data_IF_391487651016
#
_entry.id   IF_391487651016
#
_cell.length_a   1.000
_cell.length_b   1.000
_cell.length_c   1.000
_cell.angle_alpha   90.00
_cell.angle_beta   90.00
_cell.angle_gamma   90.00
#
_symmetry.space_group_name_H-M   'P 1'
#
loop_
_entity.id
_entity.type
_entity.pdbx_description
1 polymer ?
#
# COMPACT_ATOMS: atom_id res chain seq x y z
N UNK A 1 10.25 20.15 30.02
CA UNK A 1 9.99 18.98 30.53
C UNK A 1 9.98 18.39 29.55
N UNK A 2 10.52 17.44 28.78
CA UNK A 2 10.49 16.34 27.62
C UNK A 2 9.87 15.38 27.83
N UNK A 3 9.24 14.76 27.51
CA UNK A 3 8.51 13.48 27.62
C UNK A 3 9.44 12.56 27.47
N UNK A 4 9.15 10.95 28.61
CA UNK A 4 10.96 10.52 28.44
C UNK A 4 11.22 10.12 27.36
N UNK A 5 12.56 10.34 26.53
CA UNK A 5 13.35 9.19 26.00
C UNK A 5 12.83 8.04 25.53
N UNK A 6 11.49 7.57 24.89
CA UNK A 6 11.25 6.02 24.29
C UNK A 6 11.90 5.87 22.89
N UNK A 7 13.01 5.19 23.28
CA UNK A 7 13.97 4.78 22.18
C UNK A 7 13.06 4.31 20.95
N UNK A 8 12.58 4.45 20.25
CA UNK A 8 11.96 3.86 19.30
C UNK A 8 12.54 3.00 18.45
N UNK A 9 12.41 1.84 19.13
CA UNK A 9 13.25 0.62 18.59
C UNK A 9 12.41 0.21 17.01
N UNK A 10 13.93 0.03 16.22
CA UNK A 10 13.16 -0.74 14.62
C UNK A 10 11.83 -1.36 14.69
N UNK A 11 11.88 -2.35 16.03
CA UNK A 11 10.42 -3.24 16.23
C UNK A 11 9.35 -2.07 16.46
N UNK A 12 9.11 -0.99 17.04
CA UNK A 12 8.24 -0.02 17.47
C UNK A 12 8.01 0.68 15.90
N UNK A 13 8.95 1.07 15.60
CA UNK A 13 8.90 1.72 13.85
C UNK A 13 8.02 0.86 13.42
N UNK A 14 8.45 -0.60 12.89
CA UNK A 14 7.63 -1.28 11.61
C UNK A 14 6.07 -1.30 12.58
N UNK A 15 5.65 -1.25 13.77
CA UNK A 15 4.60 -1.63 14.09
C UNK A 15 3.74 -0.66 14.05
N UNK A 16 3.97 0.25 14.08
CA UNK A 16 3.49 2.13 13.68
C UNK A 16 3.30 2.50 12.30
N UNK A 17 4.35 1.86 11.72
CA UNK A 17 4.34 1.69 10.11
C UNK A 17 2.58 0.52 9.96
N UNK A 18 3.06 -0.69 10.07
CA UNK A 18 1.74 -1.43 9.68
C UNK A 18 0.80 -1.08 10.08
N UNK A 19 0.24 -0.46 10.84
CA UNK A 19 -1.07 0.47 11.46
C UNK A 19 -1.21 1.27 10.75
N UNK A 20 -0.35 2.16 10.14
CA UNK A 20 -0.58 3.24 9.05
C UNK A 20 -0.75 2.99 7.99
N UNK A 21 0.15 2.23 7.15
CA UNK A 21 0.15 1.97 5.88
C UNK A 21 -1.35 1.76 5.27
N UNK A 22 -1.90 2.57 4.36
CA UNK A 22 -2.38 2.69 3.27
C UNK A 22 -2.35 1.78 2.25
N UNK A 23 -1.40 1.50 1.74
CA UNK A 23 -0.72 0.59 0.56
C UNK A 23 -1.15 -0.98 1.35
N UNK A 24 -0.52 -1.13 2.33
CA UNK A 24 -1.00 -2.38 2.65
C UNK A 24 -2.06 -3.30 2.97
N UNK A 25 -3.27 -2.43 3.43
CA UNK A 25 -4.22 -3.04 3.05
C UNK A 25 -5.08 -2.51 1.70
N UNK A 26 -4.64 -2.04 0.67
CA UNK A 26 -5.11 -1.98 -0.52
C UNK A 26 -4.65 -3.54 -1.14
N UNK A 27 -3.12 -3.56 -1.16
CA UNK A 27 -2.27 -5.21 -1.40
C UNK A 27 -3.22 -5.98 -0.73
N UNK A 28 -3.80 -6.55 0.58
CA UNK A 28 -4.43 -7.00 1.03
C UNK A 28 -5.80 -7.40 0.43
N UNK A 29 -6.08 -6.25 0.18
CA UNK A 29 -7.43 -6.26 -0.42
C UNK A 29 -7.47 -6.89 -2.12
N UNK A 30 -6.44 -6.54 -2.48
CA UNK A 30 -6.53 -7.31 -3.51
C UNK A 30 -5.80 -8.52 -4.01
N UNK A 31 -5.09 -9.07 -3.07
CA UNK A 31 -5.51 -10.82 -2.44
C UNK A 31 -6.80 -10.98 -2.37
N UNK A 32 -7.56 -10.59 -1.81
CA UNK A 32 -8.59 -10.57 -1.37
C UNK A 32 -9.78 -10.81 -2.42
N UNK A 33 -10.03 -9.57 -3.39
CA UNK A 33 -10.36 -9.95 -4.80
C UNK A 33 -9.99 -11.01 -5.85
N UNK A 34 -8.69 -11.52 -5.40
CA UNK A 34 -8.05 -12.44 -6.51
C UNK A 34 -8.55 -13.67 -5.75
N UNK A 35 -8.98 -13.60 -4.90
CA UNK A 35 -9.53 -15.07 -4.05
C UNK A 35 -11.24 -14.88 -4.53
N UNK A 36 -11.62 -14.12 -4.76
CA UNK A 36 -12.96 -13.85 -5.42
C UNK A 36 -12.90 -14.24 -6.91
N UNK A 37 -11.66 -14.32 -7.36
CA UNK A 37 -11.65 -14.69 -8.36
C UNK A 37 -11.80 -16.05 -8.93
N UNK A 38 -11.27 -16.97 -7.68
CA UNK A 38 -11.30 -18.14 -7.29
C UNK A 38 -12.76 -19.00 -7.65
N UNK A 39 -13.62 -18.07 -6.91
CA UNK A 39 -15.30 -18.01 -6.81
C UNK A 39 -15.58 -18.11 -7.58
N UNK A 40 -15.43 -17.07 -8.12
CA UNK A 40 -15.84 -16.66 -8.97
C UNK A 40 -16.01 -17.89 -10.62
N UNK A 41 -14.77 -18.49 -10.90
CA UNK A 41 -14.12 -19.77 -11.99
C UNK A 41 -15.08 -20.76 -11.14
N UNK A 42 -15.22 -20.77 -10.49
CA UNK A 42 -15.56 -22.18 -9.85
C UNK A 42 -16.93 -22.21 -10.47
N UNK A 43 -17.58 -21.07 -9.88
CA UNK A 43 -19.14 -20.58 -10.43
C UNK A 43 -19.20 -20.63 -11.80
N UNK A 44 -18.48 -21.18 -12.69
CA UNK A 44 -18.72 -21.19 -14.14
C UNK A 44 -18.70 -22.72 -14.46
N UNK A 45 -18.29 -23.52 -13.48
CA UNK A 45 -18.32 -24.87 -13.68
C UNK A 45 -19.79 -25.46 -13.54
N UNK A 46 -20.53 -24.71 -11.67
CA UNK A 46 -21.54 -24.98 -11.61
C UNK A 46 -22.71 -24.78 -12.50
N UNK A 47 -23.82 -25.64 -12.19
CA UNK A 47 -25.18 -24.53 -13.24
C UNK A 47 -25.59 -23.60 -12.42
N UNK A 48 -26.25 -22.78 -13.44
CA UNK A 48 -26.27 -21.18 -13.42
C UNK A 48 -28.02 -21.34 -13.22
N UNK A 49 -29.02 -21.07 -12.21
CA UNK A 49 -30.26 -20.82 -12.38
C UNK A 49 -30.65 -19.14 -12.48
N UNK A 50 -31.63 -18.75 -13.55
CA UNK A 50 -31.61 -17.58 -13.20
C UNK A 50 -33.22 -17.48 -13.67
N UNK A 51 -33.66 -16.22 -13.07
CA UNK A 51 -35.20 -16.02 -13.03
C UNK A 51 -35.27 -14.65 -13.42
N UNK A 52 -35.91 -14.57 -14.93
CA UNK A 52 -36.45 -12.73 -15.08
C UNK A 52 -37.68 -12.79 -15.28
N UNK A 53 -38.14 -11.38 -14.79
CA UNK A 53 -39.64 -10.94 -15.13
C UNK A 53 -39.33 -10.11 -15.51
N UNK A 54 -40.46 -9.76 -16.86
CA UNK A 54 -40.14 -8.61 -17.69
C UNK A 54 -41.83 -7.89 -17.85
N UNK A 55 -41.52 -6.52 -18.30
CA UNK A 55 -42.88 -5.94 -18.37
C UNK A 55 -42.83 -5.33 -18.89
N UNK A 56 -43.69 -5.38 -20.10
CA UNK A 56 -43.64 -4.79 -21.36
C UNK A 56 -44.74 -3.75 -21.76
N UNK A 57 -44.89 -2.08 -21.87
CA UNK A 57 -46.08 -1.66 -22.34
C UNK A 57 -45.68 -1.36 -23.64
N UNK A 58 -46.78 -1.41 -25.02
CA UNK A 58 -46.51 -1.23 -25.81
C UNK A 58 -47.45 0.58 -26.04
N UNK A 59 -46.94 1.24 -27.01
CA UNK A 59 -47.29 2.81 -27.17
C UNK A 59 -48.15 2.67 -28.68
N UNK A 60 -49.61 3.22 -28.58
CA UNK A 60 -50.17 3.14 -29.14
C UNK A 60 -49.75 4.06 -30.82
N UNK A 61 -48.93 3.52 -31.90
CA UNK A 61 -48.67 3.65 -32.56
C UNK A 61 -49.21 2.57 -34.04
N UNK A 62 -49.79 1.48 -33.48
CA UNK A 62 -50.59 0.68 -34.31
C UNK A 62 -51.51 0.04 -34.12
N UNK A 63 -52.41 0.11 -34.17
CA UNK A 63 -53.89 -0.42 -34.04
C UNK A 63 -54.05 -0.92 -35.30
N UNK A 64 -54.22 -2.50 -34.27
CA UNK A 64 -54.83 -3.72 -35.12
C UNK A 64 -54.68 -5.02 -34.84
N UNK A 65 -53.41 -5.48 -34.37
CA UNK A 65 -53.14 -7.05 -33.73
C UNK A 65 -51.91 -7.07 -32.52
N UNK A 66 -51.76 -6.10 -31.92
CA UNK A 66 -50.79 -6.37 -30.90
C UNK A 66 -51.41 -6.01 -29.53
N UNK A 67 -51.25 -6.59 -27.87
CA UNK A 67 -51.94 -6.46 -26.97
C UNK A 67 -51.46 -4.96 -26.39
N UNK A 68 -51.70 -4.85 -25.17
CA UNK A 68 -51.51 -3.06 -24.79
C UNK A 68 -50.23 -3.33 -23.65
N UNK A 69 -50.10 -4.18 -23.47
CA UNK A 69 -49.24 -4.78 -22.01
C UNK A 69 -49.09 -6.22 -22.33
N UNK A 70 -48.01 -6.51 -22.08
CA UNK A 70 -46.92 -7.87 -21.81
C UNK A 70 -46.14 -8.14 -20.85
N UNK A 71 -46.36 -9.09 -19.94
CA UNK A 71 -46.25 -9.89 -18.89
C UNK A 71 -45.11 -11.06 -19.42
N UNK A 72 -43.90 -11.05 -19.27
CA UNK A 72 -43.17 -12.44 -18.96
C UNK A 72 -42.40 -13.21 -18.16
N UNK A 73 -42.93 -14.25 -17.19
CA UNK A 73 -42.19 -14.68 -16.28
C UNK A 73 -41.27 -16.11 -16.72
N UNK A 74 -39.74 -15.99 -16.52
CA UNK A 74 -38.50 -16.99 -17.27
C UNK A 74 -37.76 -17.42 -16.30
N UNK A 75 -38.04 -18.72 -16.21
CA UNK A 75 -36.59 -19.41 -15.09
C UNK A 75 -36.24 -20.31 -16.51
N UNK A 76 -34.44 -20.06 -16.14
CA UNK A 76 -33.67 -20.97 -16.87
C UNK A 76 -32.66 -21.39 -16.12
N UNK A 77 -32.35 -22.42 -16.41
CA UNK A 77 -31.25 -23.43 -15.30
C UNK A 77 -30.54 -23.87 -16.97
N UNK A 78 -28.93 -23.36 -16.89
CA UNK A 78 -27.77 -23.33 -17.35
C UNK A 78 -26.64 -24.07 -17.17
N UNK A 79 -26.62 -24.99 -17.78
CA UNK A 79 -25.14 -26.15 -17.33
C UNK A 79 -24.28 -26.31 -18.69
N UNK A 80 -22.69 -25.81 -18.46
CA UNK A 80 -22.46 -26.69 -19.60
C UNK A 80 -21.77 -27.78 -19.18
N UNK A 81 -22.05 -28.76 -19.98
CA UNK A 81 -21.36 -30.14 -20.04
C UNK A 81 -20.49 -30.04 -20.52
N UNK A 82 -19.69 -29.93 -21.49
CA UNK A 82 -18.00 -30.09 -21.69
C UNK A 82 -17.73 -28.61 -22.78
N UNK A 83 -16.94 -28.09 -22.09
CA UNK A 83 -16.26 -27.36 -22.97
C UNK A 83 -14.94 -27.29 -23.48
N UNK A 84 -13.86 -28.77 -23.49
CA UNK A 84 -12.85 -29.26 -23.49
C UNK A 84 -11.56 -28.34 -22.49
N UNK A 85 -12.17 -28.58 -21.33
CA UNK A 85 -11.28 -28.31 -20.08
C UNK A 85 -10.73 -26.71 -19.78
N UNK A 86 -11.56 -26.14 -20.66
CA UNK A 86 -11.69 -24.58 -21.02
C UNK A 86 -11.71 -23.85 -19.52
N UNK A 87 -13.28 -24.46 -18.84
CA UNK A 87 -12.96 -23.98 -17.17
C UNK A 87 -12.16 -24.25 -16.27
N UNK A 88 -11.86 -25.22 -16.37
CA UNK A 88 -10.53 -26.05 -15.48
C UNK A 88 -9.78 -25.58 -15.57
N UNK A 89 -9.30 -25.29 -17.05
CA UNK A 89 -7.75 -23.75 -16.75
C UNK A 89 -7.74 -22.78 -16.65
N UNK A 90 -9.14 -22.04 -16.90
CA UNK A 90 -9.80 -20.99 -16.08
C UNK A 90 -9.61 -21.15 -14.63
N UNK A 91 -9.95 -22.21 -13.97
CA UNK A 91 -10.00 -21.60 -12.39
C UNK A 91 -8.84 -22.17 -11.91
N UNK A 92 -7.53 -23.37 -12.72
CA UNK A 92 -6.43 -23.27 -11.95
C UNK A 92 -5.14 -21.79 -12.46
N UNK A 93 -5.74 -21.33 -13.55
CA UNK A 93 -5.22 -19.49 -13.66
C UNK A 93 -5.69 -18.96 -13.08
N UNK A 94 -7.00 -19.28 -12.15
CA UNK A 94 -7.39 -17.87 -11.13
C UNK A 94 -6.64 -18.12 -10.02
N UNK A 95 -6.37 -19.52 -9.56
CA UNK A 95 -5.45 -20.15 -8.47
C UNK A 95 -3.85 -19.52 -8.58
N UNK A 96 -3.33 -19.65 -9.51
CA UNK A 96 -1.95 -18.84 -9.96
C UNK A 96 -1.95 -17.52 -10.17
N UNK A 97 -3.30 -16.84 -10.27
CA UNK A 97 -3.06 -15.07 -9.89
C UNK A 97 -3.16 -15.03 -8.90
N UNK A 98 -4.01 -15.88 -7.85
CA UNK A 98 -4.18 -15.31 -6.51
C UNK A 98 -2.69 -15.73 -5.66
N UNK A 99 -2.08 -16.61 -5.97
CA UNK A 99 -0.80 -17.17 -5.87
C UNK A 99 0.61 -15.68 -6.18
N UNK A 100 0.12 -14.87 -7.17
CA UNK A 100 1.36 -13.86 -7.52
C UNK A 100 0.50 -13.10 -7.02
N UNK A 101 -0.62 -12.58 -6.45
CA UNK A 101 -1.07 -11.74 -5.64
C UNK A 101 -0.73 -11.66 -4.20
N UNK A 102 -0.50 -12.91 -3.48
CA UNK A 102 0.03 -12.80 -2.23
C UNK A 102 1.94 -12.83 -2.32
N UNK A 103 2.57 -13.25 -3.36
CA UNK A 103 3.65 -12.74 -3.29
C UNK A 103 3.82 -11.33 -3.42
N UNK A 104 2.64 -10.71 -3.95
CA UNK A 104 3.06 -8.94 -4.38
C UNK A 104 2.76 -8.23 -2.84
N UNK A 105 2.35 -9.00 -2.49
CA UNK A 105 1.59 -8.15 -0.79
C UNK A 105 2.99 -8.55 0.00
N UNK A 106 3.22 -9.59 -0.14
CA UNK A 106 5.22 -9.94 0.60
C UNK A 106 5.93 -9.45 0.25
N UNK A 107 5.97 -8.88 -1.08
CA UNK A 107 6.97 -8.01 -1.58
C UNK A 107 6.61 -6.36 -0.81
N UNK A 108 5.51 -6.19 -1.27
CA UNK A 108 4.88 -4.49 -0.61
C UNK A 108 5.62 -4.59 0.91
N UNK A 109 5.41 -6.13 1.66
CA UNK A 109 5.55 -5.45 3.08
C UNK A 109 6.98 -6.01 3.50
N UNK A 110 7.84 -6.80 2.44
CA UNK A 110 9.48 -6.47 2.63
C UNK A 110 9.87 -4.96 2.07
N UNK A 111 9.19 -4.28 1.04
CA UNK A 111 9.33 -2.80 0.62
C UNK A 111 9.40 -1.71 1.53
N UNK A 112 8.14 -1.71 2.64
CA UNK A 112 7.69 -0.80 4.02
C UNK A 112 8.94 -1.22 4.95
N UNK A 113 9.38 -2.70 4.93
CA UNK A 113 10.29 -3.10 6.23
C UNK A 113 11.66 -2.31 5.77
N UNK A 114 12.00 -1.97 4.14
CA UNK A 114 13.54 -1.27 3.77
C UNK A 114 13.15 -0.22 4.08
N UNK A 115 11.94 0.40 3.76
CA UNK A 115 11.85 2.01 3.66
C UNK A 115 11.79 2.43 5.31
N UNK A 116 11.14 1.50 6.32
CA UNK A 116 11.37 2.05 7.95
C UNK A 116 12.90 1.77 8.22
N UNK A 117 13.70 0.82 7.96
CA UNK A 117 14.74 0.64 8.44
C UNK A 117 15.69 1.40 7.29
N UNK A 118 15.40 1.79 6.45
CA UNK A 118 16.64 3.01 5.84
C UNK A 118 16.12 4.53 6.66
N UNK A 119 15.16 5.02 6.73
CA UNK A 119 14.54 5.79 7.62
C UNK A 119 15.32 6.12 9.04
N UNK A 120 15.10 5.12 9.63
CA UNK A 120 15.12 4.79 11.28
C UNK A 120 17.00 5.21 11.01
N UNK A 121 18.02 4.26 10.26
CA UNK A 121 19.37 4.55 10.38
C UNK A 121 19.79 6.12 9.79
N UNK A 122 18.94 6.56 8.67
CA UNK A 122 18.95 7.97 7.94
C UNK A 122 18.76 9.03 9.49
N UNK A 123 18.18 9.06 10.34
CA UNK A 123 17.61 9.65 11.45
C UNK A 123 19.10 9.50 12.48
N UNK A 124 19.30 8.06 13.11
CA UNK A 124 20.58 7.89 13.33
C UNK A 124 21.77 8.54 13.14
N UNK A 125 22.08 8.97 11.56
CA UNK A 125 23.58 9.28 11.11
C UNK A 125 22.96 10.65 11.20
N UNK A 126 22.13 11.36 11.15
CA UNK A 126 21.39 12.65 11.32
C UNK A 126 22.09 13.33 12.78
N UNK A 127 21.15 12.39 13.60
CA UNK A 127 21.94 13.19 14.89
C UNK A 127 23.02 12.82 15.36
N UNK A 128 24.16 12.08 14.40
CA UNK A 128 25.36 11.73 14.64
C UNK A 128 26.26 13.14 14.50
N UNK A 129 25.48 13.28 13.18
CA UNK A 129 26.09 14.83 12.35
C UNK A 129 26.28 15.94 13.45
N UNK A 130 24.70 15.72 13.90
CA UNK A 130 24.66 17.08 14.68
C UNK A 130 25.46 16.99 15.90
N UNK A 131 25.86 15.73 16.70
CA UNK A 131 27.12 16.13 17.67
C UNK A 131 28.42 16.46 16.74
N UNK A 132 28.80 15.53 15.87
CA UNK A 132 30.39 16.09 15.77
C UNK A 132 30.08 17.47 15.03
N UNK A 133 29.07 18.04 14.54
CA UNK A 133 29.01 19.73 13.88
C UNK A 133 29.15 20.20 15.21
N UNK A 134 28.33 20.10 16.52
CA UNK A 134 28.65 20.83 17.64
C UNK A 134 29.53 20.90 18.23
N UNK A 135 30.73 19.23 18.27
CA UNK A 135 31.47 19.60 19.13
C UNK A 135 32.92 20.41 18.12
N UNK A 136 32.73 20.38 17.17
CA UNK A 136 33.31 21.18 16.12
C UNK A 136 32.87 22.67 16.22
N UNK A 137 31.63 23.10 16.53
CA UNK A 137 32.08 24.29 16.74
C UNK A 137 32.56 24.72 18.17
N UNK A 138 32.20 24.37 19.13
CA UNK A 138 32.73 24.19 20.67
C UNK A 138 34.44 24.54 20.10
N UNK A 139 35.17 23.59 19.12
CA UNK A 139 36.41 23.37 19.45
C UNK A 139 36.82 24.46 18.92
N UNK A 140 35.62 25.56 17.43
CA UNK A 140 36.03 26.61 16.81
C UNK A 140 35.95 27.29 17.89
N UNK A 141 35.26 27.60 18.80
CA UNK A 141 34.73 29.00 19.65
C UNK A 141 35.97 28.80 20.48
N UNK A 142 36.69 27.22 20.77
CA UNK A 142 37.64 27.54 22.15
C UNK A 142 38.93 28.35 21.02
N UNK A 143 39.07 28.07 19.68
CA UNK A 143 40.91 28.56 19.39
C UNK A 143 40.49 29.48 19.33
N UNK A 144 39.06 30.22 18.66
CA UNK A 144 39.11 31.58 19.18
C UNK A 144 39.19 32.57 20.02
N UNK A 145 38.69 32.10 21.05
CA UNK A 145 38.81 32.49 22.83
C UNK A 145 40.07 32.40 22.89
N UNK A 146 41.11 31.80 22.66
CA UNK A 146 42.62 31.70 22.39
C UNK A 146 43.35 31.92 22.09
N UNK A 147 42.54 32.61 20.87
CA UNK A 147 43.55 33.45 19.81
C UNK A 147 42.93 35.36 20.42
N UNK A 148 42.08 35.10 20.56
CA UNK A 148 41.69 36.72 21.41
C UNK A 148 42.52 36.86 22.36
N UNK A 149 42.03 36.07 23.57
CA UNK A 149 43.40 36.01 24.60
C UNK A 149 44.94 36.29 24.48
N UNK A 150 44.89 35.90 23.32
CA UNK A 150 46.77 35.63 23.03
C UNK A 150 46.76 37.01 22.02
N UNK A 151 46.30 38.06 21.39
CA UNK A 151 45.76 39.35 20.96
C UNK A 151 46.00 39.96 22.15
N UNK A 152 44.78 39.69 22.71
CA UNK A 152 44.83 40.88 24.48
C UNK A 152 46.23 41.10 25.37
N UNK A 153 46.67 40.14 25.31
CA UNK A 153 48.33 40.30 25.72
C UNK A 153 49.77 40.34 24.68
N UNK A 154 49.24 40.97 23.75
CA UNK A 154 50.12 41.31 22.86
C UNK A 154 51.06 40.76 21.87
N UNK A 155 50.37 39.31 22.00
CA UNK A 155 51.79 37.99 21.74
C UNK A 155 51.66 37.97 19.88
N UNK A 156 49.75 38.08 19.91
CA UNK A 156 49.90 38.24 18.28
C UNK A 156 49.36 39.50 17.33
N UNK A 157 48.56 39.54 16.01
CA UNK A 157 48.46 40.54 15.50
C UNK A 157 47.06 40.67 15.17
N UNK A 158 46.25 41.63 14.80
CA UNK A 158 44.86 41.33 14.47
C UNK A 158 44.54 41.04 13.87
N UNK A 159 44.75 39.83 12.22
CA UNK A 159 44.77 39.56 11.65
C UNK A 159 44.46 38.01 11.86
N UNK A 160 44.78 37.90 12.98
CA UNK A 160 44.46 36.08 13.58
C UNK A 160 43.20 35.96 14.53
N UNK A 161 42.99 36.66 14.51
CA UNK A 161 41.67 36.92 15.04
C UNK A 161 40.29 37.53 14.21
N UNK A 162 40.34 37.65 13.49
CA UNK A 162 39.30 37.99 12.30
C UNK A 162 38.94 36.38 11.65
#
# INVERSE_FOLDING_TARGET
MFAGEKTITLTDAWQSAISTYETLMLSQEDVYQSEKGIDKAISQILPTLTADANYTKYSESKKNLQPDNSTSYDIKLSQSLYSGGKEWSLWRQAKKKTESSKHSLEATREGIMLNVSQAYYLVLKAEKIVDIKEASLRRVKEQRRVATTRFQVGEVTKAIVL
#
